data_IF_972846472589
#
_entry.id   IF_972846472589
#
_cell.length_a   1.000
_cell.length_b   1.000
_cell.length_c   1.000
_cell.angle_alpha   90.00
_cell.angle_beta   90.00
_cell.angle_gamma   90.00
#
_symmetry.space_group_name_H-M   'P 1'
#
loop_
_entity.id
_entity.type
_entity.pdbx_description
1 polymer ?
#
# COMPACT_ATOMS: atom_id res chain seq x y z
N UNK A 1 6.11 64.41 -34.48
CA UNK A 1 6.12 62.82 -35.22
C UNK A 1 6.88 62.41 -33.68
N UNK A 2 5.97 62.36 -32.61
CA UNK A 2 6.55 61.92 -31.55
C UNK A 2 5.07 61.84 -30.31
N UNK A 3 4.19 60.78 -31.22
CA UNK A 3 2.74 60.43 -29.96
C UNK A 3 2.32 59.33 -30.18
N UNK A 4 3.58 58.57 -31.21
CA UNK A 4 2.84 57.30 -31.30
C UNK A 4 3.61 56.05 -30.82
N UNK A 5 3.99 56.00 -29.49
CA UNK A 5 5.43 55.01 -29.31
C UNK A 5 4.99 54.31 -27.54
N UNK A 6 3.61 55.21 -27.16
CA UNK A 6 3.03 54.34 -25.61
C UNK A 6 1.81 53.64 -25.64
N UNK A 7 1.70 53.16 -26.65
CA UNK A 7 1.05 52.11 -27.04
C UNK A 7 1.15 50.50 -26.76
N UNK A 8 2.76 49.98 -27.20
CA UNK A 8 3.20 48.96 -27.20
C UNK A 8 3.68 48.25 -25.91
N UNK A 9 3.37 48.50 -24.94
CA UNK A 9 3.84 47.91 -23.31
C UNK A 9 3.10 47.42 -22.61
N UNK A 10 1.59 47.50 -23.31
CA UNK A 10 0.40 46.45 -22.79
C UNK A 10 0.42 44.84 -23.00
N UNK A 11 1.30 44.54 -23.57
CA UNK A 11 1.57 42.93 -23.68
C UNK A 11 2.35 42.11 -22.74
N UNK A 12 2.04 42.74 -21.33
CA UNK A 12 2.41 41.59 -19.86
C UNK A 12 1.81 40.26 -20.29
N UNK A 13 3.06 39.44 -20.08
CA UNK A 13 2.57 38.15 -19.95
C UNK A 13 1.26 37.81 -19.52
N UNK A 14 1.13 36.57 -20.15
CA UNK A 14 -0.10 35.97 -20.07
C UNK A 14 -0.16 35.29 -18.68
N UNK A 15 -1.25 35.81 -17.97
CA UNK A 15 -1.49 35.70 -16.46
C UNK A 15 -1.57 34.54 -16.29
N UNK A 16 -0.51 33.40 -15.52
CA UNK A 16 -0.21 32.06 -15.20
C UNK A 16 -1.92 31.78 -14.34
N UNK A 17 -2.43 31.26 -15.08
CA UNK A 17 -4.08 31.04 -14.52
C UNK A 17 -4.04 30.54 -12.92
N UNK A 18 -4.86 31.20 -12.13
CA UNK A 18 -4.88 31.03 -10.77
C UNK A 18 -5.49 29.51 -10.53
N UNK A 19 -5.17 28.52 -10.67
CA UNK A 19 -5.64 27.50 -10.69
C UNK A 19 -5.52 27.32 -9.11
N UNK A 20 -7.29 27.66 -8.51
CA UNK A 20 -7.38 27.25 -7.42
C UNK A 20 -7.45 25.61 -7.07
N UNK A 21 -7.02 25.57 -5.62
CA UNK A 21 -6.11 23.54 -5.57
C UNK A 21 -7.93 23.17 -5.54
N UNK A 22 -8.99 23.74 -5.71
CA UNK A 22 -9.85 22.70 -5.51
C UNK A 22 -10.74 22.69 -7.55
N UNK A 23 -10.14 23.68 -8.55
CA UNK A 23 -10.94 23.14 -9.66
C UNK A 23 -9.44 22.05 -10.16
N UNK A 24 -8.47 21.53 -9.49
CA UNK A 24 -7.44 20.69 -10.08
C UNK A 24 -8.19 19.09 -9.59
N UNK A 25 -8.79 19.31 -8.47
CA UNK A 25 -9.50 18.46 -7.74
C UNK A 25 -10.35 17.58 -8.82
N UNK A 26 -10.98 18.18 -9.49
CA UNK A 26 -12.35 18.30 -9.92
C UNK A 26 -12.32 16.79 -11.54
N UNK A 27 -11.30 17.53 -11.88
CA UNK A 27 -10.88 16.73 -12.77
C UNK A 27 -10.07 15.56 -12.90
N UNK A 28 -9.00 15.24 -11.79
CA UNK A 28 -8.98 13.97 -10.93
C UNK A 28 -10.34 12.77 -11.45
N UNK A 29 -11.13 13.75 -10.54
CA UNK A 29 -12.08 12.72 -9.80
C UNK A 29 -13.02 12.10 -10.88
N UNK A 30 -12.99 13.08 -12.37
CA UNK A 30 -13.81 12.56 -13.33
C UNK A 30 -13.31 11.61 -14.25
N UNK A 31 -11.91 11.57 -14.51
CA UNK A 31 -11.36 10.49 -14.63
C UNK A 31 -11.23 9.20 -14.00
N UNK A 32 -11.01 9.39 -13.04
CA UNK A 32 -11.05 7.75 -12.26
C UNK A 32 -12.29 7.18 -12.48
N UNK A 33 -13.84 8.06 -12.21
CA UNK A 33 -15.16 7.41 -12.57
C UNK A 33 -15.72 6.48 -13.77
N UNK A 34 -14.83 7.45 -15.44
CA UNK A 34 -14.56 6.77 -16.73
C UNK A 34 -14.03 5.16 -16.46
N UNK A 35 -13.13 5.03 -15.85
CA UNK A 35 -12.23 3.51 -15.72
C UNK A 35 -13.28 2.57 -14.85
N UNK A 36 -13.71 2.93 -13.75
CA UNK A 36 -14.64 2.54 -13.45
C UNK A 36 -15.77 1.62 -13.97
N UNK A 37 -15.98 2.55 -14.73
CA UNK A 37 -17.82 2.00 -15.82
C UNK A 37 -17.22 0.65 -16.74
N UNK A 38 -16.28 0.59 -17.30
CA UNK A 38 -15.55 -0.14 -18.67
C UNK A 38 -15.48 -1.56 -17.92
N UNK A 39 -15.17 -1.73 -16.55
CA UNK A 39 -15.15 -3.09 -16.07
C UNK A 39 -16.12 -3.67 -16.04
N UNK A 40 -17.23 -3.29 -15.60
CA UNK A 40 -18.84 -4.14 -15.50
C UNK A 40 -19.45 -4.27 -16.73
N UNK A 41 -18.64 -4.01 -18.15
CA UNK A 41 -19.54 -4.82 -19.52
C UNK A 41 -18.36 -6.09 -19.42
N UNK A 42 -17.55 -6.92 -18.78
CA UNK A 42 -16.52 -7.42 -18.38
C UNK A 42 -17.06 -8.93 -17.65
N UNK A 43 -18.45 -8.98 -17.50
CA UNK A 43 -18.57 -10.10 -16.80
C UNK A 43 -18.93 -11.66 -17.71
N UNK A 44 -18.79 -12.52 -17.68
CA UNK A 44 -18.36 -13.80 -18.69
C UNK A 44 -19.59 -14.60 -18.04
N UNK A 45 -20.64 -15.32 -18.94
CA UNK A 45 -21.61 -16.07 -18.65
C UNK A 45 -21.45 -17.46 -17.51
N UNK A 46 -22.03 -17.60 -16.67
CA UNK A 46 -22.44 -18.70 -16.02
C UNK A 46 -22.24 -19.65 -16.81
N UNK A 47 -21.35 -21.10 -16.14
CA UNK A 47 -21.10 -22.60 -15.45
C UNK A 47 -21.71 -22.52 -14.07
N UNK A 48 -22.18 -23.62 -13.33
CA UNK A 48 -23.55 -24.82 -13.77
C UNK A 48 -23.28 -25.48 -12.77
N UNK A 49 -25.02 -26.13 -12.58
CA UNK A 49 -25.44 -26.57 -11.38
C UNK A 49 -24.75 -28.00 -10.72
N UNK A 50 -24.45 -28.08 -9.39
CA UNK A 50 -23.82 -28.72 -8.98
C UNK A 50 -24.62 -29.79 -7.95
N UNK A 51 -24.69 -31.18 -8.13
CA UNK A 51 -25.60 -32.26 -7.16
C UNK A 51 -25.24 -32.07 -6.05
N UNK A 52 -26.53 -32.88 -5.34
CA UNK A 52 -26.38 -32.04 -3.73
C UNK A 52 -25.90 -34.02 -3.60
N UNK A 53 -25.16 -34.05 -2.61
CA UNK A 53 -24.61 -34.92 -0.93
C UNK A 53 -24.34 -36.52 -1.47
N UNK A 54 -24.39 -37.39 -0.62
CA UNK A 54 -24.12 -37.24 1.37
C UNK A 54 -22.51 -37.26 1.81
N UNK A 55 -21.77 -37.69 2.55
CA UNK A 55 -22.59 -38.22 4.12
C UNK A 55 -21.82 -37.31 4.69
N UNK A 56 -21.98 -37.26 6.30
CA UNK A 56 -21.35 -37.47 7.36
C UNK A 56 -20.51 -38.48 8.09
N UNK A 57 -19.17 -38.96 8.87
CA UNK A 57 -18.76 -39.48 9.70
C UNK A 57 -17.51 -38.76 10.73
N UNK A 58 -17.09 -39.21 11.42
CA UNK A 58 -16.79 -38.08 12.68
C UNK A 58 -15.52 -38.10 13.10
N UNK A 59 -14.92 -37.21 14.25
CA UNK A 59 -13.90 -36.85 14.37
C UNK A 59 -13.47 -37.93 14.98
N UNK A 60 -12.03 -37.85 14.64
CA UNK A 60 -10.96 -38.17 16.28
C UNK A 60 -10.22 -37.14 16.97
N UNK A 61 -10.71 -36.89 17.81
CA UNK A 61 -9.93 -35.96 18.76
C UNK A 61 -8.32 -36.47 19.22
N UNK A 62 -7.68 -35.70 19.06
CA UNK A 62 -6.17 -35.87 19.17
C UNK A 62 -5.70 -34.75 19.90
N UNK A 63 -5.21 -35.26 21.66
CA UNK A 63 -5.31 -34.45 22.41
C UNK A 63 -3.45 -34.91 22.32
N UNK A 64 -2.67 -33.63 22.03
CA UNK A 64 -1.26 -33.06 22.21
C UNK A 64 -0.94 -32.80 23.25
N UNK A 65 0.09 -33.09 24.19
CA UNK A 65 0.51 -32.75 25.30
C UNK A 65 1.99 -32.44 24.94
N UNK A 66 1.79 -31.12 25.33
CA UNK A 66 3.48 -30.38 25.26
C UNK A 66 4.86 -31.26 25.68
N UNK A 67 5.51 -31.91 25.19
CA UNK A 67 6.68 -32.51 25.28
C UNK A 67 7.97 -31.19 25.35
N UNK A 68 8.78 -31.17 26.39
CA UNK A 68 9.54 -29.77 26.49
C UNK A 68 10.69 -30.71 26.26
N UNK A 69 11.45 -30.03 25.15
CA UNK A 69 13.40 -30.29 24.93
C UNK A 69 14.11 -29.46 24.75
N UNK A 70 13.80 -28.73 25.76
CA UNK A 70 15.79 -27.88 25.84
C UNK A 70 16.90 -28.44 25.04
N UNK A 71 17.41 -27.53 24.08
CA UNK A 71 18.69 -27.53 23.64
C UNK A 71 19.34 -26.36 23.20
N UNK A 72 20.34 -26.05 23.49
CA UNK A 72 20.22 -24.24 23.00
C UNK A 72 21.35 -24.01 22.05
N UNK A 73 20.68 -23.17 20.59
CA UNK A 73 21.70 -22.74 19.72
C UNK A 73 22.38 -21.01 19.75
N UNK A 74 23.31 -21.06 19.95
CA UNK A 74 23.79 -20.04 20.05
C UNK A 74 24.36 -19.30 19.10
N UNK A 75 23.81 -17.91 18.32
CA UNK A 75 24.32 -17.54 16.90
C UNK A 75 23.36 -15.92 17.31
N UNK A 76 24.21 -14.66 16.81
CA UNK A 76 24.54 -14.04 17.08
C UNK A 76 22.93 -12.52 17.48
N UNK A 77 23.95 -11.71 18.57
CA UNK A 77 22.86 -10.79 18.76
C UNK A 77 22.71 -9.58 18.07
N UNK A 78 21.93 -9.29 17.52
CA UNK A 78 21.26 -7.91 16.63
C UNK A 78 20.25 -7.57 17.22
N UNK A 79 20.36 -6.89 18.02
CA UNK A 79 19.11 -5.67 18.77
C UNK A 79 17.76 -5.41 17.72
N UNK A 80 17.20 -6.21 18.27
CA UNK A 80 15.92 -5.55 17.73
C UNK A 80 14.99 -4.90 18.79
N UNK A 81 14.68 -4.04 19.35
CA UNK A 81 13.67 -3.59 20.13
C UNK A 81 12.75 -3.60 19.79
N UNK A 82 11.51 -4.48 20.79
CA UNK A 82 10.49 -4.23 20.46
C UNK A 82 9.36 -2.92 20.69
N UNK A 83 8.55 -2.55 20.09
CA UNK A 83 8.30 -1.29 20.57
C UNK A 83 7.50 -1.16 21.66
N UNK A 84 8.13 -0.17 22.98
CA UNK A 84 7.56 0.03 24.06
C UNK A 84 6.50 0.46 23.93
N UNK A 85 5.10 0.01 24.37
CA UNK A 85 3.86 1.03 24.47
C UNK A 85 3.67 2.09 25.61
N UNK A 86 3.29 2.83 24.75
CA UNK A 86 2.90 4.14 25.42
C UNK A 86 1.64 4.74 24.30
N UNK A 87 0.56 4.79 25.21
CA UNK A 87 -0.40 5.77 24.20
C UNK A 87 -0.30 7.01 24.26
N UNK A 88 -0.25 7.48 22.65
CA UNK A 88 -0.56 9.03 22.35
C UNK A 88 -1.94 9.25 21.91
N UNK A 89 -2.70 10.07 22.66
CA UNK A 89 -3.82 10.97 22.37
C UNK A 89 -3.85 11.49 21.00
N UNK A 90 -4.98 11.10 20.21
CA UNK A 90 -4.93 11.62 19.01
C UNK A 90 -5.55 13.05 19.41
N UNK A 91 -5.33 13.98 19.06
CA UNK A 91 -6.24 15.51 19.34
C UNK A 91 -5.21 16.41 18.24
N UNK A 92 -6.01 16.85 17.03
CA UNK A 92 -5.57 18.16 16.19
C UNK A 92 -6.29 17.61 14.64
N UNK A 93 -6.25 18.98 14.45
CA UNK A 93 -7.82 19.24 13.08
C UNK A 93 -6.67 18.60 11.92
N UNK A 94 -7.10 17.36 11.68
CA UNK A 94 -5.98 17.21 10.20
C UNK A 94 -6.62 15.50 9.73
N UNK A 95 -6.43 15.26 8.48
CA UNK A 95 -7.70 13.78 8.16
C UNK A 95 -6.62 13.06 9.33
N UNK A 96 -7.73 11.95 9.70
CA UNK A 96 -7.74 11.31 10.65
C UNK A 96 -6.95 10.19 10.26
N UNK A 97 -6.84 9.66 8.78
CA UNK A 97 -5.74 8.71 8.26
C UNK A 97 -4.40 9.16 8.33
N UNK A 98 -4.06 10.79 8.54
CA UNK A 98 -2.85 10.62 8.56
C UNK A 98 -1.94 10.73 10.24
N UNK A 99 -2.12 9.48 10.74
CA UNK A 99 -1.50 8.89 11.96
C UNK A 99 -0.76 7.56 11.42
N UNK A 100 0.35 7.44 12.56
CA UNK A 100 0.79 5.72 12.20
C UNK A 100 -0.13 4.88 12.85
N UNK A 101 -0.26 3.90 11.62
CA UNK A 101 -1.04 2.85 12.20
C UNK A 101 -0.21 1.61 12.92
N UNK A 102 -0.10 1.79 14.12
CA UNK A 102 0.45 0.46 14.86
C UNK A 102 -0.54 -0.59 15.85
N UNK A 103 -1.28 -0.43 15.84
CA UNK A 103 -2.47 -1.66 15.85
C UNK A 103 -3.82 -0.97 15.41
N UNK A 104 -4.69 -2.59 15.17
CA UNK A 104 -5.60 -2.45 14.32
C UNK A 104 -6.28 -3.85 14.68
N UNK A 105 -7.83 -3.87 14.23
CA UNK A 105 -8.52 -5.09 14.60
C UNK A 105 -9.13 -5.58 13.67
N UNK A 106 -8.87 -5.24 12.36
CA UNK A 106 -9.18 -6.08 11.23
C UNK A 106 -8.24 -7.18 11.02
N UNK A 107 -8.75 -8.02 10.01
CA UNK A 107 -8.03 -9.57 9.71
C UNK A 107 -6.56 -8.78 9.17
N UNK A 108 -5.50 -9.62 9.58
CA UNK A 108 -4.11 -9.42 9.09
C UNK A 108 -3.71 -10.32 7.96
N UNK A 109 -2.59 -9.59 7.48
CA UNK A 109 -2.50 -10.27 5.65
C UNK A 109 -0.51 -10.14 5.89
N UNK A 110 0.31 -11.41 5.30
CA UNK A 110 1.45 -11.25 5.35
C UNK A 110 1.95 -10.22 3.98
N UNK A 111 2.72 -9.81 4.18
CA UNK A 111 2.76 -8.18 2.82
C UNK A 111 4.70 -8.18 2.84
N UNK A 112 4.98 -9.03 1.98
CA UNK A 112 6.12 -9.57 1.13
C UNK A 112 6.90 -7.90 0.88
N UNK A 113 8.38 -7.25 0.48
CA UNK A 113 8.47 -6.06 0.34
C UNK A 113 9.97 -6.58 -0.48
N UNK A 114 9.71 -6.39 -2.06
CA UNK A 114 11.11 -7.04 -2.90
C UNK A 114 11.92 -5.95 -3.32
N UNK A 115 12.85 -5.55 -3.17
CA UNK A 115 13.56 -4.63 -4.01
C UNK A 115 14.32 -4.81 -5.32
N UNK A 116 14.31 -4.81 -6.48
CA UNK A 116 14.70 -5.43 -7.24
C UNK A 116 16.11 -4.35 -7.70
N UNK A 117 15.86 -3.10 -7.27
CA UNK A 117 16.54 -2.01 -7.44
C UNK A 117 18.16 -2.58 -7.20
N UNK A 118 19.00 -2.78 -7.78
CA UNK A 118 20.64 -2.73 -7.08
C UNK A 118 21.05 -1.86 -6.56
N UNK A 119 21.50 -1.96 -5.36
CA UNK A 119 22.58 -0.72 -4.42
C UNK A 119 21.21 0.51 -3.95
N UNK A 120 20.13 0.06 -4.28
CA UNK A 120 19.51 1.49 -3.56
C UNK A 120 19.16 0.97 -1.96
N UNK A 121 18.64 2.10 -1.14
CA UNK A 121 17.72 1.77 -0.01
C UNK A 121 16.23 2.60 -0.46
N UNK A 122 15.12 1.61 0.18
CA UNK A 122 13.35 1.96 -0.30
C UNK A 122 13.30 2.72 1.04
N UNK A 123 12.64 3.31 1.15
CA UNK A 123 11.38 4.20 2.17
C UNK A 123 10.01 3.86 1.85
N UNK A 124 9.32 2.93 2.12
CA UNK A 124 8.18 2.65 1.82
C UNK A 124 6.88 2.98 2.47
N UNK A 125 5.89 4.20 2.60
CA UNK A 125 4.87 4.41 3.07
C UNK A 125 3.54 3.71 2.40
N UNK A 126 2.84 2.75 3.16
CA UNK A 126 1.34 2.25 2.71
C UNK A 126 0.75 3.35 4.20
N UNK A 127 -0.78 3.79 3.37
CA UNK A 127 -1.47 4.13 4.14
C UNK A 127 -2.50 3.58 3.82
N UNK A 128 -3.23 3.05 4.36
CA UNK A 128 -4.52 2.20 4.99
C UNK A 128 -5.84 2.36 5.27
N UNK A 129 -6.60 2.12 4.69
CA UNK A 129 -8.62 2.11 4.98
C UNK A 129 -8.71 0.69 5.33
N UNK A 130 -9.03 0.00 6.67
CA UNK A 130 -9.70 -0.94 6.76
C UNK A 130 -11.09 -0.96 6.64
N UNK A 131 -11.65 -2.04 6.32
CA UNK A 131 -12.90 -2.76 6.28
C UNK A 131 -13.81 -1.99 7.59
N UNK A 132 -13.12 -2.20 8.45
CA UNK A 132 -13.72 -1.79 10.10
C UNK A 132 -13.46 0.11 10.31
N UNK A 133 -13.05 0.73 9.69
CA UNK A 133 -12.81 2.11 9.39
C UNK A 133 -11.90 2.74 9.44
N UNK A 134 -10.90 1.57 10.39
CA UNK A 134 -9.52 2.24 10.43
C UNK A 134 -8.79 2.63 10.03
N UNK A 135 -7.58 3.62 10.18
CA UNK A 135 -7.05 4.33 8.73
C UNK A 135 -5.85 4.89 9.85
N UNK A 136 -4.79 5.12 8.47
CA UNK A 136 -3.24 5.56 9.20
C UNK A 136 -2.38 5.22 8.11
N UNK A 137 -1.26 4.96 8.69
CA UNK A 137 -0.04 4.91 7.51
C UNK A 137 1.13 3.91 8.35
N UNK A 138 1.75 3.49 8.05
CA UNK A 138 2.99 2.41 8.08
C UNK A 138 4.06 2.59 7.16
N UNK A 139 5.64 3.01 7.89
CA UNK A 139 6.66 3.65 7.27
C UNK A 139 7.58 1.83 7.42
N UNK A 140 8.26 1.71 6.23
CA UNK A 140 9.55 0.14 6.15
C UNK A 140 10.63 1.07 5.66
N UNK A 141 11.94 1.21 5.83
CA UNK A 141 12.88 1.34 5.59
C UNK A 141 13.79 -0.16 5.16
N UNK A 142 14.16 -0.56 4.13
CA UNK A 142 15.25 -1.91 3.83
C UNK A 142 15.41 -1.53 2.40
N UNK A 143 16.75 -2.47 2.31
CA UNK A 143 17.80 -2.42 1.09
C UNK A 143 17.73 -3.60 -0.23
N UNK A 144 17.38 -4.86 0.11
CA UNK A 144 17.28 -5.75 -0.44
C UNK A 144 15.35 -6.21 -0.51
N UNK A 145 14.94 -6.49 1.02
CA UNK A 145 13.31 -6.60 0.80
C UNK A 145 13.28 -6.87 2.44
N UNK A 146 12.08 -6.55 2.62
CA UNK A 146 11.43 -7.05 3.88
C UNK A 146 10.11 -7.88 3.95
N UNK A 147 9.23 -8.15 5.12
CA UNK A 147 8.06 -8.75 5.11
C UNK A 147 7.85 -8.04 6.72
N UNK A 148 6.14 -7.46 6.26
CA UNK A 148 5.54 -7.27 7.71
C UNK A 148 3.93 -7.79 7.85
N UNK A 149 2.89 -7.70 8.66
CA UNK A 149 2.10 -8.29 8.89
C UNK A 149 1.02 -6.91 9.03
N UNK A 150 0.06 -6.67 8.00
CA UNK A 150 -0.52 -5.79 7.98
C UNK A 150 -2.24 -6.06 7.70
N UNK A 151 -3.39 -4.83 8.18
CA UNK A 151 -4.54 -5.26 8.01
C UNK A 151 -4.83 -5.62 6.80
N UNK A 152 -5.96 -6.32 6.59
CA UNK A 152 -7.03 -6.36 5.27
C UNK A 152 -7.73 -4.68 5.30
N UNK A 153 -7.57 -4.33 3.60
CA UNK A 153 -8.26 -2.93 3.68
C UNK A 153 -7.52 -2.47 1.94
N UNK A 154 -7.75 -1.29 1.50
CA UNK A 154 -7.75 -0.41 0.73
C UNK A 154 -6.22 0.42 0.99
N UNK A 155 -5.17 0.29 0.14
CA UNK A 155 -3.30 0.54 0.43
C UNK A 155 -3.11 1.74 -0.67
N UNK A 156 -2.90 2.32 -0.21
CA UNK A 156 -2.08 3.77 -0.87
C UNK A 156 -0.77 3.29 -0.71
N UNK A 157 0.32 2.99 -1.20
CA UNK A 157 1.51 2.84 -1.40
C UNK A 157 2.41 3.57 -2.10
N UNK A 158 3.24 4.38 -1.28
CA UNK A 158 4.17 5.30 -2.18
C UNK A 158 5.45 5.25 -1.54
N UNK A 159 6.58 4.82 -2.56
CA UNK A 159 7.94 4.48 -2.30
C UNK A 159 8.98 5.40 -2.64
N UNK A 160 9.69 5.84 -1.66
CA UNK A 160 11.06 6.50 -2.83
C UNK A 160 12.02 5.42 -2.33
N UNK A 161 12.81 5.64 -2.93
CA UNK A 161 14.00 4.92 -3.72
C UNK A 161 15.28 5.85 -3.55
N UNK A 162 16.40 6.05 -3.13
CA UNK A 162 17.13 6.24 -3.02
C UNK A 162 18.44 5.47 -3.18
N UNK A 163 18.87 5.87 -4.66
CA UNK A 163 20.18 4.64 -5.23
C UNK A 163 21.05 5.33 -6.04
N UNK A 164 22.01 4.74 -5.66
CA UNK A 164 23.94 5.49 -6.14
C UNK A 164 23.59 5.62 -7.25
N UNK A 165 22.77 5.66 -8.84
CA UNK A 165 22.45 6.18 -9.94
C UNK A 165 21.50 7.11 -10.18
N UNK A 166 20.27 6.85 -9.77
CA UNK A 166 19.06 7.48 -9.64
C UNK A 166 18.17 7.30 -8.78
N UNK A 167 17.53 8.59 -8.15
CA UNK A 167 16.60 8.16 -7.39
C UNK A 167 15.15 8.62 -8.04
N UNK A 168 14.14 7.57 -7.74
CA UNK A 168 13.11 8.16 -7.77
C UNK A 168 11.73 7.27 -6.56
N UNK A 169 10.58 8.81 -6.90
CA UNK A 169 9.56 8.03 -6.52
C UNK A 169 8.47 7.00 -7.16
N UNK A 170 7.80 6.19 -6.52
CA UNK A 170 6.96 5.51 -7.37
C UNK A 170 5.54 5.44 -6.41
N UNK A 171 4.31 5.22 -6.86
CA UNK A 171 3.38 5.12 -5.93
C UNK A 171 2.07 4.13 -7.11
N UNK A 172 1.55 2.83 -6.03
CA UNK A 172 0.51 2.58 -6.46
C UNK A 172 -1.07 2.56 -5.71
N UNK A 173 -2.01 1.74 -5.86
CA UNK A 173 -2.79 1.89 -5.25
C UNK A 173 -3.44 0.39 -5.37
N UNK A 174 -3.69 -0.37 -4.08
CA UNK A 174 -4.35 -1.94 -4.35
C UNK A 174 -4.88 -2.01 -2.84
N UNK A 175 -5.71 -3.58 -3.16
CA UNK A 175 -6.65 -3.72 -1.88
C UNK A 175 -5.76 -5.05 -1.64
N UNK A 176 -5.93 -5.83 -0.05
CA UNK A 176 -5.57 -7.15 0.59
C UNK A 176 -6.40 -7.51 0.92
N UNK A 177 -6.80 -8.63 0.19
CA UNK A 177 -7.98 -9.83 0.27
C UNK A 177 -6.78 -10.81 1.33
N UNK A 178 -7.63 -11.79 1.84
CA UNK A 178 -6.68 -12.93 2.45
C UNK A 178 -5.81 -13.57 1.91
N UNK A 179 -4.50 -13.59 2.26
CA UNK A 179 -3.86 -14.17 1.24
C UNK A 179 -1.88 -14.16 1.72
N UNK A 180 -1.40 -14.60 1.15
CA UNK A 180 0.15 -14.14 0.97
C UNK A 180 0.13 -12.91 -0.33
N UNK A 181 1.13 -11.77 -0.07
CA UNK A 181 1.10 -11.06 -1.06
C UNK A 181 2.42 -10.71 -1.17
N UNK A 182 3.35 -10.24 -2.21
CA UNK A 182 4.39 -9.52 -2.52
C UNK A 182 5.02 -8.04 -3.03
N UNK A 183 4.74 -7.20 -2.25
CA UNK A 183 5.21 -5.55 -3.57
C UNK A 183 6.67 -5.46 -4.20
N UNK A 184 6.76 -5.55 -5.10
CA UNK A 184 7.92 -5.86 -6.04
C UNK A 184 8.01 -4.22 -6.20
N UNK A 185 9.52 -3.69 -5.69
CA UNK A 185 9.69 -2.00 -6.25
C UNK A 185 10.75 -2.56 -7.56
N UNK A 186 10.32 -2.34 -8.18
CA UNK A 186 11.35 -2.10 -9.91
C UNK A 186 11.48 -1.00 -9.90
N UNK A 187 12.19 -0.57 -11.57
CA UNK A 187 12.69 0.49 -11.97
C UNK A 187 12.10 1.76 -12.11
N UNK A 188 11.15 2.77 -10.96
CA UNK A 188 10.30 3.96 -11.27
C UNK A 188 8.55 2.84 -11.45
N UNK A 189 8.38 2.06 -10.99
CA UNK A 189 7.30 1.45 -10.68
C UNK A 189 6.99 0.64 -9.55
N UNK A 190 6.01 0.30 -8.99
CA UNK A 190 5.57 -0.61 -7.38
C UNK A 190 4.54 -1.78 -8.38
N UNK A 191 4.55 -3.06 -8.18
CA UNK A 191 3.89 -3.91 -9.06
C UNK A 191 3.09 -5.11 -7.77
N UNK A 192 2.10 -4.83 -7.30
CA UNK A 192 1.60 -6.01 -6.06
C UNK A 192 1.59 -7.36 -7.17
N UNK A 193 2.19 -8.52 -6.47
CA UNK A 193 1.70 -10.11 -6.80
C UNK A 193 1.26 -10.49 -5.82
N UNK A 194 0.23 -11.61 -6.19
CA UNK A 194 0.06 -12.79 -5.18
C UNK A 194 1.55 -13.34 -5.25
N UNK A 195 1.61 -13.91 -3.45
CA UNK A 195 2.44 -14.61 -3.16
C UNK A 195 2.71 -15.65 -3.54
N UNK A 196 2.57 -16.51 -5.09
CA UNK A 196 2.88 -17.32 -5.64
C UNK A 196 3.40 -17.35 -7.05
N UNK A 197 3.01 -15.85 -7.58
CA UNK A 197 3.63 -15.15 -8.74
C UNK A 197 4.94 -15.04 -8.87
N UNK A 198 5.92 -15.10 -9.31
CA UNK A 198 5.65 -16.03 -11.03
C UNK A 198 5.88 -17.16 -10.72
N UNK A 199 5.82 -17.98 -10.10
CA UNK A 199 6.55 -19.25 -9.86
C UNK A 199 5.69 -20.21 -9.38
N UNK A 200 4.27 -20.05 -9.26
CA UNK A 200 3.18 -20.90 -9.52
C UNK A 200 2.66 -20.91 -10.93
#
# INVERSE_FOLDING_TARGET
MLMLAFLLSACGAPAAPTLSPVDAQGTAVAMAMTMAAQTQAAQPPTPTPVPPSPTAIPSPTATFTPLAVTTPIVTPTTFSLPPTNTPVSSSGSGDECNQPLTKWSAPSVKLAFTNTVKNSTVTLSLYVRTTMGECGYMSFRFTNGSSATVPQGAYTAWAWVDGKKKDFSASTVFTLTPGSWNLFIEEGRLILRAGCAPNC
#
